data_IF_208824449835
#
_entry.id   IF_208824449835
#
_cell.length_a   1.000
_cell.length_b   1.000
_cell.length_c   1.000
_cell.angle_alpha   90.00
_cell.angle_beta   90.00
_cell.angle_gamma   90.00
#
_symmetry.space_group_name_H-M   'P 1'
#
loop_
_entity.id
_entity.type
_entity.pdbx_description
1 polymer ?
#
# COMPACT_ATOMS: atom_id res chain seq x y z
N UNK A 1 -13.47 7.35 -11.01
CA UNK A 1 -11.89 7.17 -11.15
C UNK A 1 -11.40 6.99 -9.74
N UNK A 2 -10.49 6.33 -9.49
CA UNK A 2 -10.14 5.94 -7.85
C UNK A 2 -9.24 6.82 -7.51
N UNK A 3 -8.85 7.93 -6.28
CA UNK A 3 -8.16 8.99 -5.88
C UNK A 3 -7.68 8.09 -4.21
N UNK A 4 -6.24 8.22 -4.72
CA UNK A 4 -6.16 8.11 -3.12
C UNK A 4 -5.42 8.83 -2.55
N UNK A 5 -6.03 9.02 -0.79
CA UNK A 5 -5.82 10.33 -0.10
C UNK A 5 -4.64 10.15 1.06
N UNK A 6 -3.32 9.88 0.48
CA UNK A 6 -2.18 10.00 1.45
C UNK A 6 -1.02 10.65 0.51
N UNK A 7 -0.23 11.34 1.68
CA UNK A 7 1.09 11.31 1.07
C UNK A 7 2.54 10.65 1.82
N UNK A 8 1.89 10.27 3.21
CA UNK A 8 2.80 9.43 4.23
C UNK A 8 2.18 8.26 4.69
N UNK A 9 2.57 6.97 5.02
CA UNK A 9 2.29 6.25 5.27
C UNK A 9 3.21 5.82 6.80
N UNK A 10 2.33 5.95 8.01
CA UNK A 10 3.35 5.61 9.24
C UNK A 10 2.69 4.05 9.50
N UNK A 11 3.97 3.33 9.84
CA UNK A 11 3.54 1.60 9.99
C UNK A 11 3.62 1.90 11.50
N UNK A 12 2.69 1.47 12.17
CA UNK A 12 2.81 1.04 13.98
C UNK A 12 3.84 0.41 14.03
N UNK A 13 4.46 0.40 15.27
CA UNK A 13 5.13 -0.72 16.19
C UNK A 13 5.12 -0.97 16.93
N UNK A 14 3.47 -0.33 18.02
CA UNK A 14 3.13 -0.94 18.85
C UNK A 14 1.86 -0.78 19.09
N UNK A 15 1.15 -1.43 20.13
CA UNK A 15 -0.16 -2.02 20.22
C UNK A 15 -1.05 -2.94 19.48
N UNK A 16 -2.55 -2.78 19.34
CA UNK A 16 -3.16 -3.96 18.86
C UNK A 16 -2.85 -4.34 17.24
N UNK A 17 -2.48 -2.96 16.84
CA UNK A 17 -2.50 -2.64 14.92
C UNK A 17 -1.31 -2.66 14.82
N UNK A 18 -0.20 -3.35 15.27
CA UNK A 18 1.23 -3.94 14.88
C UNK A 18 1.10 -3.88 13.44
N UNK A 19 2.05 -3.05 12.56
CA UNK A 19 1.76 -3.02 11.47
C UNK A 19 0.82 -3.31 10.29
N UNK A 20 -0.35 -3.09 11.13
CA UNK A 20 -1.84 -2.81 10.27
C UNK A 20 -1.83 -0.81 9.92
N UNK A 21 -2.21 -0.85 8.03
CA UNK A 21 -2.27 0.48 8.19
C UNK A 21 -3.56 0.12 7.29
N UNK A 22 -4.12 2.10 7.59
CA UNK A 22 -5.12 2.25 6.66
C UNK A 22 -4.84 3.11 5.82
N UNK A 23 -5.05 2.77 4.46
CA UNK A 23 -5.21 3.99 3.41
C UNK A 23 -6.45 4.51 2.85
N UNK A 24 -6.31 5.63 3.14
CA UNK A 24 -7.77 6.21 2.43
C UNK A 24 -8.34 6.43 1.31
N UNK A 25 -9.26 6.08 0.23
CA UNK A 25 -9.32 5.54 -1.18
C UNK A 25 -10.84 6.39 -1.22
N UNK A 26 -11.11 7.04 -2.40
CA UNK A 26 -12.31 7.80 -2.56
C UNK A 26 -12.52 7.28 -4.68
N UNK A 27 -13.94 6.66 -4.54
CA UNK A 27 -14.35 6.02 -5.76
C UNK A 27 -15.43 7.20 -6.75
N UNK A 28 -14.80 7.53 -7.46
CA UNK A 28 -15.38 8.85 -8.38
C UNK A 28 -16.42 8.61 -8.90
N UNK A 29 -17.66 8.84 -9.00
CA UNK A 29 -18.94 8.46 -9.52
C UNK A 29 -18.35 8.72 -11.42
N UNK A 30 -17.88 7.67 -11.95
CA UNK A 30 -17.86 8.21 -13.10
C UNK A 30 -17.84 6.77 -13.98
N UNK A 31 -19.26 6.55 -14.57
CA UNK A 31 -19.66 5.14 -15.26
C UNK A 31 -19.44 4.21 -14.51
N UNK A 32 -18.74 4.33 -13.54
CA UNK A 32 -18.64 2.51 -12.77
C UNK A 32 -19.61 2.78 -11.24
N UNK A 33 -20.49 1.18 -11.14
CA UNK A 33 -21.25 0.97 -10.20
C UNK A 33 -20.30 1.11 -8.73
N UNK A 34 -19.27 0.06 -8.90
CA UNK A 34 -18.18 0.04 -7.99
C UNK A 34 -17.11 0.08 -8.16
N UNK A 35 -16.12 0.08 -7.36
CA UNK A 35 -14.50 -0.03 -7.69
C UNK A 35 -14.23 -1.39 -7.25
N UNK A 36 -13.40 -2.18 -7.85
CA UNK A 36 -13.52 -3.54 -7.05
C UNK A 36 -11.94 -4.17 -7.82
N UNK A 37 -10.76 -4.35 -7.21
CA UNK A 37 -10.05 -4.56 -7.73
C UNK A 37 -8.62 -4.89 -6.29
N UNK A 38 -7.57 -4.59 -6.79
CA UNK A 38 -6.56 -4.36 -5.53
C UNK A 38 -5.13 -3.47 -5.47
N UNK A 39 -4.97 -3.51 -4.27
CA UNK A 39 -3.74 -2.16 -4.01
C UNK A 39 -3.05 -2.23 -3.25
N UNK A 40 -1.49 -1.94 -3.97
CA UNK A 40 -0.48 -2.65 -3.18
C UNK A 40 0.76 -1.65 -2.89
N UNK A 41 1.60 -1.55 -2.37
CA UNK A 41 2.37 -0.70 -1.50
C UNK A 41 3.67 -1.02 -2.58
N UNK A 42 4.37 -0.79 -3.11
CA UNK A 42 5.88 -1.41 -3.80
C UNK A 42 6.60 0.07 -3.33
N UNK A 43 8.22 -0.08 -3.31
CA UNK A 43 9.25 0.26 -3.36
C UNK A 43 9.09 1.24 -4.93
N UNK A 44 9.78 2.25 -4.70
CA UNK A 44 10.41 3.14 -6.08
C UNK A 44 11.54 2.76 -6.23
N UNK A 45 12.71 2.62 -5.69
CA UNK A 45 13.85 2.07 -5.61
C UNK A 45 13.79 0.54 -5.35
N UNK A 46 14.99 -0.12 -5.81
CA UNK A 46 15.24 -1.33 -5.18
C UNK A 46 16.03 -0.95 -3.84
N UNK A 47 15.49 -2.55 -2.86
CA UNK A 47 16.18 -2.29 -1.46
C UNK A 47 16.11 -4.00 -1.50
N UNK A 48 17.38 -4.41 -0.06
CA UNK A 48 17.21 -5.61 -0.10
C UNK A 48 16.18 -5.97 0.54
N UNK A 49 15.55 -6.99 0.42
CA UNK A 49 13.88 -7.43 0.98
C UNK A 49 13.93 -7.98 2.15
N UNK A 50 15.18 -8.41 2.89
CA UNK A 50 14.76 -8.63 4.34
C UNK A 50 16.24 -8.03 4.66
N UNK A 51 15.94 -8.14 6.28
CA UNK A 51 17.21 -7.51 7.30
C UNK A 51 18.35 -8.40 7.81
N UNK A 52 17.69 -9.57 7.48
CA UNK A 52 18.51 -10.74 8.19
C UNK A 52 18.15 -12.28 6.98
N UNK A 53 19.16 -13.25 7.45
CA UNK A 53 19.10 -14.28 6.53
C UNK A 53 20.04 -14.36 5.85
N UNK A 54 20.18 -15.73 5.41
CA UNK A 54 21.64 -16.00 4.40
C UNK A 54 20.39 -16.94 3.78
N UNK A 55 21.06 -17.09 2.29
CA UNK A 55 22.26 -15.90 1.59
C UNK A 55 21.43 -14.73 1.85
N UNK A 56 21.90 -13.48 1.35
CA UNK A 56 21.78 -12.36 1.22
C UNK A 56 21.42 -12.44 0.16
N UNK A 57 19.81 -11.86 -0.26
CA UNK A 57 19.08 -11.42 -1.46
C UNK A 57 19.25 -9.80 -2.20
N UNK A 58 19.78 -9.98 -3.19
CA UNK A 58 20.17 -8.58 -4.29
C UNK A 58 18.98 -7.82 -3.74
N UNK A 59 19.24 -6.03 -3.78
CA UNK A 59 18.50 -5.61 -4.33
C UNK A 59 17.42 -5.70 -5.31
N UNK A 60 15.99 -5.53 -4.93
CA UNK A 60 15.14 -5.50 -5.63
C UNK A 60 13.44 -4.49 -5.24
N UNK A 61 12.73 -4.15 -6.27
CA UNK A 61 12.22 -3.58 -5.68
C UNK A 61 10.75 -4.00 -4.77
N UNK A 62 10.41 -3.74 -3.38
CA UNK A 62 9.56 -4.81 -2.73
C UNK A 62 8.39 -4.17 -3.02
N UNK A 63 7.60 -5.23 -2.75
CA UNK A 63 6.07 -4.83 -2.39
C UNK A 63 5.82 -5.48 -1.19
N UNK A 64 5.39 -4.30 -0.17
CA UNK A 64 5.56 -4.48 1.55
C UNK A 64 4.03 -4.87 1.47
N UNK A 65 2.96 -4.50 1.15
CA UNK A 65 1.96 -5.24 1.45
C UNK A 65 0.75 -5.20 -0.48
N UNK A 66 -0.11 -6.28 0.01
CA UNK A 66 -1.14 -5.69 -0.86
C UNK A 66 -2.81 -6.33 -0.16
N UNK A 67 -3.54 -5.14 -0.53
CA UNK A 67 -4.79 -5.47 -0.07
C UNK A 67 -6.03 -5.43 -1.00
N UNK A 68 -7.07 -6.16 -1.04
CA UNK A 68 -8.50 -5.98 -1.03
C UNK A 68 -8.97 -4.88 -1.97
N UNK A 69 -9.73 -4.28 -2.66
CA UNK A 69 -10.34 -2.80 -2.44
C UNK A 69 -11.66 -2.96 -3.24
N UNK A 70 -12.67 -2.49 -2.58
CA UNK A 70 -14.29 -2.93 -3.03
C UNK A 70 -14.80 -1.55 -1.93
N UNK A 71 -14.90 -0.84 -2.93
CA UNK A 71 -16.22 0.16 -2.69
C UNK A 71 -17.03 0.59 -4.18
N UNK A 72 -18.47 1.31 -2.94
CA UNK A 72 -19.17 1.69 -3.59
C UNK A 72 -19.24 3.08 -4.61
N UNK A 73 -19.55 3.68 -5.55
CA UNK A 73 -19.63 4.82 -5.98
C UNK A 73 -20.44 5.64 -5.38
N UNK A 74 -19.12 7.18 -5.25
CA UNK A 74 -19.13 8.05 -4.68
C UNK A 74 -18.87 7.91 -2.92
N UNK A 75 -18.26 6.81 -2.72
CA UNK A 75 -17.86 6.32 -1.11
C UNK A 75 -16.53 6.30 -1.18
N UNK A 76 -16.19 6.59 0.42
CA UNK A 76 -15.11 6.79 0.86
C UNK A 76 -14.56 5.78 1.74
N UNK A 77 -13.61 5.13 1.43
CA UNK A 77 -13.20 4.12 2.46
C UNK A 77 -12.04 3.37 2.38
N UNK A 78 -11.49 2.15 3.17
CA UNK A 78 -10.21 2.43 3.50
C UNK A 78 -9.44 0.88 2.88
N UNK A 79 -8.14 0.97 2.20
CA UNK A 79 -7.58 -0.28 1.85
C UNK A 79 -7.01 -0.61 3.14
N UNK A 80 -6.61 -2.00 4.14
CA UNK A 80 -6.21 -2.02 5.16
C UNK A 80 -5.08 -3.01 4.87
N UNK A 81 -3.95 -2.79 5.05
CA UNK A 81 -2.65 -3.16 4.72
C UNK A 81 -1.71 -3.79 5.82
N UNK A 82 -1.35 -5.31 5.80
CA UNK A 82 -0.69 -5.99 7.02
C UNK A 82 0.81 -5.85 6.45
N UNK A 83 1.98 -5.11 7.26
CA UNK A 83 3.21 -4.76 7.03
C UNK A 83 3.76 -6.35 7.82
N UNK A 84 3.81 -7.30 7.47
CA UNK A 84 4.61 -8.28 8.51
C UNK A 84 6.26 -7.63 9.36
N UNK A 85 6.71 -8.90 9.83
CA UNK A 85 7.66 -8.46 10.73
C UNK A 85 8.61 -8.26 9.56
N UNK A 86 9.15 -8.95 8.81
CA UNK A 86 10.37 -8.42 7.71
C UNK A 86 10.20 -7.50 7.23
N UNK A 87 8.65 -7.42 6.70
CA UNK A 87 9.04 -5.91 6.67
C UNK A 87 9.26 -4.30 6.88
N UNK A 88 8.16 -4.69 8.50
CA UNK A 88 9.08 -3.58 9.58
C UNK A 88 10.28 -3.73 9.46
N UNK A 89 10.58 -4.65 9.57
CA UNK A 89 12.47 -4.99 9.66
C UNK A 89 13.24 -4.03 8.60
N UNK A 90 13.04 -3.77 7.32
CA UNK A 90 13.27 -3.35 6.38
C UNK A 90 13.24 -2.16 5.94
N UNK A 91 11.86 -1.59 7.17
CA UNK A 91 11.58 0.00 7.12
C UNK A 91 12.27 0.51 8.21
N UNK A 92 13.06 -0.21 9.07
CA UNK A 92 13.54 0.28 10.43
C UNK A 92 14.52 0.24 9.90
N UNK A 93 15.63 -0.26 9.09
CA UNK A 93 16.99 -0.37 8.30
C UNK A 93 16.72 0.66 7.23
N UNK A 94 16.33 0.87 6.66
CA UNK A 94 15.89 1.97 5.71
C UNK A 94 15.55 3.64 5.67
N UNK A 95 14.17 3.62 7.03
CA UNK A 95 14.04 4.62 8.15
C UNK A 95 13.12 4.92 7.41
N UNK A 96 13.17 5.16 5.66
CA UNK A 96 11.77 6.31 5.45
C UNK A 96 12.13 5.22 3.67
N UNK A 97 11.15 4.42 3.06
CA UNK A 97 11.36 4.42 1.58
C UNK A 97 9.98 4.55 0.61
N UNK A 98 10.63 5.72 0.05
CA UNK A 98 9.42 6.49 -0.99
C UNK A 98 8.68 5.15 -1.98
N UNK A 99 7.55 5.11 -1.56
CA UNK A 99 7.21 3.99 -2.54
C UNK A 99 5.91 4.76 -3.41
N UNK A 100 5.29 3.48 -4.16
CA UNK A 100 4.39 3.57 -5.22
C UNK A 100 2.72 3.19 -4.22
N UNK A 101 1.91 3.81 -4.59
CA UNK A 101 0.69 2.88 -4.13
C UNK A 101 0.12 2.93 -5.30
N UNK A 102 -0.51 1.72 -5.80
CA UNK A 102 -1.15 1.71 -7.14
C UNK A 102 -1.71 0.69 -6.60
N UNK A 103 -3.20 1.14 -7.61
CA UNK A 103 -4.47 0.87 -7.30
C UNK A 103 -4.66 0.44 -8.66
N UNK A 104 -5.26 -1.13 -8.72
CA UNK A 104 -5.53 -1.43 -10.25
C UNK A 104 -7.02 -2.08 -9.76
N UNK A 105 -8.22 -1.25 -10.67
CA UNK A 105 -9.36 -1.65 -10.53
C UNK A 105 -9.74 -2.05 -11.71
N UNK A 106 -11.64 -2.56 -11.91
CA UNK A 106 -12.09 -3.30 -12.91
C UNK A 106 -13.07 -2.27 -13.33
N UNK A 107 -13.52 -1.83 -14.01
CA UNK A 107 -14.75 -0.81 -14.04
C UNK A 107 -15.86 -1.90 -14.76
N UNK A 108 -17.43 -1.29 -14.84
CA UNK A 108 -18.44 -2.22 -15.17
C UNK A 108 -18.36 -2.67 -16.97
N UNK A 109 -17.36 -2.14 -17.52
CA UNK A 109 -16.92 -2.58 -19.32
C UNK A 109 -16.24 -3.87 -19.05
N UNK A 110 -15.58 -3.88 -17.52
CA UNK A 110 -14.67 -5.05 -17.92
C UNK A 110 -13.15 -4.13 -18.45
N UNK A 111 -12.56 -2.70 -18.29
CA UNK A 111 -11.47 -2.65 -18.49
C UNK A 111 -10.89 -2.11 -17.16
N UNK A 112 -9.76 -2.14 -17.30
CA UNK A 112 -8.70 -2.36 -16.49
C UNK A 112 -8.13 -0.67 -15.72
N UNK A 113 -8.34 -0.17 -14.92
CA UNK A 113 -7.85 1.69 -14.91
C UNK A 113 -6.45 1.00 -13.73
N UNK A 114 -5.40 1.41 -14.14
CA UNK A 114 -4.06 1.52 -12.93
C UNK A 114 -4.00 2.99 -12.33
N UNK A 115 -4.33 3.26 -11.01
CA UNK A 115 -3.69 4.78 -10.21
C UNK A 115 -2.86 4.42 -9.42
N UNK A 116 -1.46 5.19 -9.97
CA UNK A 116 -0.48 5.64 -9.18
C UNK A 116 -0.18 6.64 -8.15
N UNK A 117 0.65 6.53 -6.72
CA UNK A 117 0.61 7.70 -6.45
C UNK A 117 1.83 7.48 -5.54
N UNK A 118 2.94 8.44 -4.99
CA UNK A 118 4.40 8.36 -4.50
C UNK A 118 4.15 8.57 -3.63
N UNK A 119 4.61 7.89 -2.15
CA UNK A 119 3.73 7.96 -0.85
C UNK A 119 5.56 7.84 0.24
N UNK A 120 5.31 8.54 1.12
CA UNK A 120 6.95 8.03 2.05
C UNK A 120 6.02 6.73 3.31
N UNK A 121 6.89 5.96 2.98
CA UNK A 121 6.15 4.91 3.90
C UNK A 121 7.60 4.58 5.13
N UNK A 122 6.97 4.80 6.64
CA UNK A 122 7.80 5.19 8.24
C UNK A 122 7.29 3.83 8.57
N UNK A 123 8.47 3.19 9.67
CA UNK A 123 7.89 3.18 10.66
C UNK A 123 7.61 4.27 11.73
N UNK A 124 6.40 4.02 12.65
CA UNK A 124 6.59 4.86 14.41
C UNK A 124 4.80 4.61 14.53
N UNK A 125 5.01 5.30 15.54
CA UNK A 125 3.62 5.50 15.97
C UNK A 125 2.91 4.44 16.80
N UNK A 126 1.85 4.18 17.31
CA UNK A 126 1.21 3.29 18.19
C UNK A 126 -0.06 3.16 16.80
N UNK A 127 -0.67 1.69 17.04
CA UNK A 127 -1.61 1.52 15.84
C UNK A 127 -2.80 1.22 16.92
#
# INVERSE_FOLDING_TARGET
MVRIDATRIVVPTKGRNIGRVRVRIFCRPIAIRTCSGTMKIRSVNPIRPQSFGVPVKPKRRVTFSTAPVQLDVSKIGYAIFDFNAQRRSVLKREKSVRSNVIVTVIDANNNRQNVRKIVTVVLGGRG
#
